data_IF_270615490546
#
_entry.id   IF_270615490546
#
_cell.length_a   1.000
_cell.length_b   1.000
_cell.length_c   1.000
_cell.angle_alpha   90.00
_cell.angle_beta   90.00
_cell.angle_gamma   90.00
#
_symmetry.space_group_name_H-M   'P 1'
#
loop_
_entity.id
_entity.type
_entity.pdbx_description
1 polymer ?
#
# COMPACT_ATOMS: atom_id res chain seq x y z
N UNK A 1 2.15 12.41 -9.00
CA UNK A 1 2.11 11.06 -8.64
C UNK A 1 0.39 10.32 -8.33
N UNK A 2 -0.40 9.29 -8.71
CA UNK A 2 -1.38 8.89 -8.35
C UNK A 2 -1.27 7.61 -7.02
N UNK A 3 -1.26 7.85 -5.79
CA UNK A 3 -0.85 7.27 -4.65
C UNK A 3 -2.38 7.00 -3.86
N UNK A 4 -2.66 6.07 -3.92
CA UNK A 4 -3.62 4.64 -3.27
C UNK A 4 -3.36 4.01 -2.13
N UNK A 5 -4.20 4.11 -1.19
CA UNK A 5 -4.30 3.37 0.19
C UNK A 5 -5.28 2.78 0.76
N UNK A 6 -4.97 1.55 -0.19
CA UNK A 6 -6.05 0.64 -0.16
C UNK A 6 -6.69 0.13 0.52
N UNK A 7 -6.68 -0.11 2.20
CA UNK A 7 -7.28 -0.19 3.32
C UNK A 7 -6.92 0.77 4.22
N UNK A 8 -7.64 0.27 5.43
CA UNK A 8 -7.55 1.49 6.85
C UNK A 8 -5.84 0.89 7.62
N UNK A 9 -5.45 1.65 7.85
CA UNK A 9 -4.38 1.36 8.50
C UNK A 9 -3.95 1.86 10.18
N UNK A 10 -4.79 2.08 10.68
CA UNK A 10 -5.49 2.83 11.91
C UNK A 10 -4.68 3.92 12.11
N UNK A 11 -5.13 5.04 11.48
CA UNK A 11 -4.81 5.88 11.14
C UNK A 11 -5.96 6.98 11.92
N UNK A 12 -6.05 7.66 12.44
CA UNK A 12 -7.50 9.15 12.70
C UNK A 12 -7.73 9.74 11.71
N UNK A 13 -8.58 10.28 11.39
CA UNK A 13 -9.42 11.24 10.15
C UNK A 13 -8.49 11.97 9.89
N UNK A 14 -7.62 13.10 10.94
CA UNK A 14 -7.13 13.93 11.01
C UNK A 14 -5.74 14.16 10.80
N UNK A 15 -5.31 13.03 11.16
CA UNK A 15 -3.96 12.32 10.34
C UNK A 15 -3.52 11.95 9.17
N UNK A 16 -4.89 11.28 8.77
CA UNK A 16 -5.01 11.08 7.46
C UNK A 16 -5.23 12.47 6.58
N UNK A 17 -6.29 13.85 6.82
CA UNK A 17 -6.42 14.71 6.12
C UNK A 17 -4.66 15.50 6.22
N UNK A 18 -4.27 15.15 7.08
CA UNK A 18 -3.11 16.40 7.16
C UNK A 18 -1.64 15.69 6.31
N UNK A 19 -1.82 13.90 6.23
CA UNK A 19 -1.50 13.45 5.20
C UNK A 19 -1.46 13.86 3.66
N UNK A 20 -3.12 13.62 3.21
CA UNK A 20 -3.47 13.97 2.13
C UNK A 20 -3.34 15.52 1.73
N UNK A 21 -3.23 16.61 2.78
CA UNK A 21 -2.99 17.63 2.36
C UNK A 21 -1.88 18.06 2.07
N UNK A 22 -0.59 17.48 2.50
CA UNK A 22 0.79 17.63 2.67
C UNK A 22 1.21 16.86 0.78
N UNK A 23 0.42 15.57 0.89
CA UNK A 23 0.84 15.25 -0.52
C UNK A 23 0.28 15.77 -2.03
N UNK A 24 -0.55 16.65 -1.18
CA UNK A 24 -1.25 17.44 -2.87
C UNK A 24 -0.45 19.00 -2.80
N UNK A 25 0.03 19.12 -1.52
CA UNK A 25 0.86 20.46 -2.01
C UNK A 25 2.11 20.48 -2.69
N UNK A 26 2.35 18.74 -2.37
CA UNK A 26 3.85 18.50 -3.33
C UNK A 26 3.01 17.79 -4.75
N UNK A 27 2.07 18.08 -4.92
CA UNK A 27 1.37 18.17 -6.38
C UNK A 27 1.04 15.88 -6.44
N UNK A 28 1.05 15.52 -5.82
CA UNK A 28 0.70 13.95 -5.67
C UNK A 28 -1.13 13.98 -5.01
N UNK A 29 -2.16 13.30 -5.86
CA UNK A 29 -2.80 12.54 -5.68
C UNK A 29 -3.08 11.48 -5.24
N UNK A 30 -3.93 11.94 -4.15
CA UNK A 30 -3.86 10.38 -2.76
C UNK A 30 -5.83 10.21 -2.48
N UNK A 31 -5.51 9.01 -2.77
CA UNK A 31 -6.73 8.32 -2.27
C UNK A 31 -6.95 7.63 -1.24
N UNK A 32 -7.91 7.40 -0.76
CA UNK A 32 -7.98 6.94 0.56
C UNK A 32 -8.76 5.73 0.60
N UNK A 33 -8.57 4.53 1.07
CA UNK A 33 -9.84 3.66 1.86
C UNK A 33 -10.39 3.59 2.68
N UNK A 34 -11.09 3.82 3.44
CA UNK A 34 -11.56 3.36 4.75
C UNK A 34 -12.31 2.37 5.25
N UNK A 35 -12.18 1.21 4.40
CA UNK A 35 -12.91 -0.18 4.22
C UNK A 35 -11.41 -1.20 3.75
N UNK A 36 -11.40 -2.58 4.37
CA UNK A 36 -10.57 -3.30 3.78
C UNK A 36 -11.43 -3.81 2.66
N UNK A 37 -11.03 -4.02 1.65
CA UNK A 37 -11.50 -5.46 0.69
C UNK A 37 -11.86 -6.65 0.46
N UNK A 38 -13.04 -7.12 0.80
CA UNK A 38 -13.17 -8.04 0.65
C UNK A 38 -12.94 -9.39 -0.26
N UNK A 39 -12.69 -8.99 -1.88
CA UNK A 39 -12.42 -9.39 -2.73
C UNK A 39 -11.41 -8.95 -3.61
N UNK A 40 -10.73 -9.81 -4.36
CA UNK A 40 -9.56 -9.38 -5.22
C UNK A 40 -10.17 -8.46 -6.57
N UNK A 41 -10.94 -8.60 -7.12
CA UNK A 41 -11.60 -7.85 -7.86
C UNK A 41 -11.91 -6.38 -7.58
N UNK A 42 -11.83 -6.23 -6.06
CA UNK A 42 -12.08 -4.96 -5.47
C UNK A 42 -10.52 -4.31 -5.08
N UNK A 43 -9.71 -4.79 -4.86
CA UNK A 43 -8.51 -4.83 -4.82
C UNK A 43 -7.64 -4.20 -6.17
N UNK A 44 -8.03 -5.08 -7.19
CA UNK A 44 -7.54 -4.54 -8.20
C UNK A 44 -8.03 -3.35 -8.80
N UNK A 45 -9.92 -2.61 -8.48
CA UNK A 45 -10.28 -1.64 -9.01
C UNK A 45 -9.70 -0.29 -8.09
N UNK A 46 -9.44 -0.63 -7.04
CA UNK A 46 -8.59 0.36 -6.22
C UNK A 46 -7.34 0.45 -7.20
N UNK A 47 -6.46 -0.60 -7.42
CA UNK A 47 -5.06 -0.36 -7.40
C UNK A 47 -5.22 -0.15 -8.92
N UNK A 48 -5.48 -0.17 -9.79
CA UNK A 48 -5.69 -0.14 -11.64
C UNK A 48 -4.91 1.09 -11.76
N UNK A 49 -4.81 2.33 -11.19
CA UNK A 49 -4.54 3.79 -11.79
C UNK A 49 -3.70 4.32 -10.90
N UNK A 50 -3.48 3.53 -9.52
CA UNK A 50 -2.25 4.08 -8.92
C UNK A 50 -0.76 3.93 -9.67
N UNK A 51 0.21 4.61 -9.50
CA UNK A 51 1.66 4.99 -9.47
C UNK A 51 2.07 4.27 -8.24
N UNK A 52 1.72 4.47 -6.98
CA UNK A 52 2.15 4.01 -5.93
C UNK A 52 0.71 3.27 -4.89
N UNK A 53 0.98 2.26 -4.34
CA UNK A 53 0.07 1.39 -3.56
C UNK A 53 0.22 1.41 -2.21
N UNK A 54 -0.11 1.71 -1.19
CA UNK A 54 0.01 1.58 0.26
C UNK A 54 -1.22 0.64 0.57
N UNK A 55 -0.82 0.04 1.59
CA UNK A 55 -1.25 -1.43 2.13
C UNK A 55 -0.32 -1.79 3.26
N UNK A 56 -1.27 -2.86 4.25
CA UNK A 56 -0.38 -3.28 5.18
C UNK A 56 -0.65 -4.54 5.33
N UNK A 57 -1.27 -5.37 5.10
CA UNK A 57 -0.98 -7.14 4.75
C UNK A 57 -2.23 -8.11 4.07
N UNK A 58 -2.86 -7.28 2.93
CA UNK A 58 -3.35 -7.83 1.79
C UNK A 58 -2.72 -8.58 1.28
N UNK A 59 -3.07 -9.86 0.98
CA UNK A 59 -2.18 -10.33 -0.09
C UNK A 59 -2.50 -9.25 -1.72
N UNK A 60 -1.02 -9.75 -1.96
CA UNK A 60 -1.29 -8.78 -3.50
C UNK A 60 -0.26 -9.65 -4.57
N UNK A 61 -1.34 -10.82 -5.26
CA UNK A 61 -1.21 -11.30 -6.34
C UNK A 61 -0.55 -11.38 -7.82
N UNK A 62 -0.25 -11.94 -8.27
CA UNK A 62 0.53 -11.73 -9.54
C UNK A 62 -0.77 -10.91 -10.47
N UNK A 63 -1.96 -10.92 -10.53
CA UNK A 63 -3.02 -10.62 -11.43
C UNK A 63 -3.53 -9.23 -10.84
N UNK A 64 -3.43 -8.99 -9.16
CA UNK A 64 -3.81 -7.57 -9.13
C UNK A 64 -2.22 -6.51 -9.61
N UNK A 65 -0.97 -7.01 -9.41
CA UNK A 65 -0.18 -6.50 -9.87
C UNK A 65 -0.28 -6.30 -11.70
N UNK A 66 -0.08 -7.56 -12.15
CA UNK A 66 -0.83 -7.06 -13.38
C UNK A 66 -1.78 -6.38 -14.20
N UNK A 67 -2.81 -6.17 -13.23
CA UNK A 67 -3.81 -5.17 -13.70
C UNK A 67 -3.10 -3.77 -13.57
N UNK A 68 -2.23 -3.32 -12.63
CA UNK A 68 -1.82 -2.55 -12.46
C UNK A 68 -0.83 -1.62 -13.52
N UNK A 69 -1.18 -0.89 -14.88
CA UNK A 69 -0.18 -0.64 -15.58
C UNK A 69 1.18 -0.02 -15.35
N UNK A 70 0.41 1.12 -14.14
CA UNK A 70 1.34 2.35 -13.92
C UNK A 70 2.47 2.46 -12.54
N UNK A 71 1.90 1.04 -11.85
CA UNK A 71 2.38 0.92 -11.03
C UNK A 71 4.07 0.57 -10.50
N UNK A 72 4.75 1.42 -10.28
CA UNK A 72 6.07 2.15 -10.10
C UNK A 72 6.55 1.52 -8.48
N UNK A 73 5.50 1.64 -7.49
CA UNK A 73 6.31 1.59 -6.21
C UNK A 73 5.06 0.44 -5.03
N UNK A 74 4.94 -0.23 -4.47
CA UNK A 74 4.22 -0.46 -3.34
C UNK A 74 4.77 -0.42 -1.90
N UNK A 75 3.95 0.72 -1.33
CA UNK A 75 4.58 1.18 0.02
C UNK A 75 3.71 -0.18 1.34
N UNK A 76 4.71 -0.71 2.29
CA UNK A 76 3.43 -1.29 2.85
C UNK A 76 4.26 -1.19 4.18
N UNK A 77 2.94 -0.67 5.03
CA UNK A 77 2.79 -0.29 6.57
C UNK A 77 3.08 -0.81 7.37
N UNK A 78 3.91 -2.40 7.62
CA UNK A 78 4.06 -3.54 7.84
C UNK A 78 5.80 -4.14 7.77
N UNK A 79 6.10 -4.69 8.52
CA UNK A 79 7.46 -5.16 8.31
C UNK A 79 7.67 -6.32 7.07
N UNK A 80 6.28 -7.41 7.27
CA UNK A 80 6.56 -8.55 6.34
C UNK A 80 6.03 -7.76 4.86
N UNK A 81 6.82 -8.57 4.05
CA UNK A 81 6.04 -8.61 2.50
C UNK A 81 5.88 -10.09 1.99
N UNK A 82 5.63 -10.86 2.83
CA UNK A 82 5.59 -12.39 2.33
C UNK A 82 4.23 -12.48 1.28
N UNK A 83 3.51 -11.55 1.69
CA UNK A 83 2.12 -11.70 0.81
C UNK A 83 2.19 -11.00 -0.49
N UNK A 84 3.10 -10.15 -1.00
CA UNK A 84 3.30 -9.78 -1.79
C UNK A 84 4.53 -10.96 -3.30
N UNK A 85 3.36 -10.65 -4.81
CA UNK A 85 4.10 -11.49 -5.29
C UNK A 85 5.95 -10.68 -5.85
N UNK A 86 6.69 -10.50 -4.85
CA UNK A 86 8.02 -10.17 -5.10
C UNK A 86 8.34 -10.70 -6.85
N UNK A 87 8.52 -11.73 -7.08
CA UNK A 87 9.15 -11.94 -8.34
C UNK A 87 8.23 -11.19 -9.79
N UNK A 88 7.22 -10.91 -9.59
CA UNK A 88 6.61 -9.76 -10.81
C UNK A 88 6.75 -8.59 -10.45
N UNK A 89 7.36 -7.94 -9.14
CA UNK A 89 7.67 -6.66 -9.01
C UNK A 89 9.06 -6.67 -9.35
N UNK A 90 9.98 -7.54 -9.20
CA UNK A 90 10.99 -7.54 -9.53
C UNK A 90 11.08 -7.38 -11.30
N UNK A 91 10.69 -8.54 -11.86
CA UNK A 91 10.28 -8.32 -13.25
C UNK A 91 9.63 -6.74 -13.66
N UNK A 92 9.10 -6.42 -12.88
CA UNK A 92 8.73 -4.98 -13.93
C UNK A 92 9.14 -3.75 -13.35
N UNK A 93 10.17 -3.99 -12.34
CA UNK A 93 10.83 -2.79 -11.91
C UNK A 93 10.60 -1.82 -11.16
N UNK A 94 9.20 -2.65 -10.09
CA UNK A 94 8.37 -2.23 -8.84
C UNK A 94 9.13 -1.82 -7.79
N UNK A 95 9.41 -0.85 -7.24
CA UNK A 95 9.93 -0.86 -5.67
C UNK A 95 9.02 -1.22 -4.80
N UNK A 96 9.49 -2.04 -3.83
CA UNK A 96 8.60 -2.68 -2.68
C UNK A 96 9.66 -1.91 -1.21
N UNK A 97 8.73 -1.11 -0.81
CA UNK A 97 9.32 -0.68 0.33
C UNK A 97 8.46 -1.06 1.83
N UNK A 98 9.01 -1.40 2.75
CA UNK A 98 8.43 -1.36 4.13
C UNK A 98 8.57 -0.71 5.26
N UNK A 99 8.01 -1.10 6.29
CA UNK A 99 8.11 -0.09 7.66
C UNK A 99 8.70 -1.25 9.00
N UNK A 100 10.36 -1.75 7.85
CA UNK A 100 10.73 -2.24 8.76
C UNK A 100 11.41 -1.85 10.25
N UNK A 101 10.99 -2.27 11.29
CA UNK A 101 11.95 -2.12 12.59
C UNK A 101 10.60 -1.53 13.61
N UNK A 102 9.59 -1.19 12.55
CA UNK A 102 8.06 -0.45 13.62
C UNK A 102 7.65 -1.27 15.04
N UNK A 103 8.01 -1.94 14.67
CA UNK A 103 6.93 -2.73 15.82
C UNK A 103 8.30 -3.71 16.77
N UNK A 104 9.60 -4.03 16.76
CA UNK A 104 10.54 -4.61 17.00
C UNK A 104 10.33 -4.75 18.76
N UNK A 105 9.88 -3.63 19.15
CA UNK A 105 9.97 -3.76 20.70
C UNK A 105 8.28 -4.12 21.14
N UNK A 106 7.19 -3.98 20.49
CA UNK A 106 5.83 -4.38 20.41
C UNK A 106 5.37 -6.12 20.35
N UNK A 107 6.46 -6.50 19.50
CA UNK A 107 6.59 -7.83 18.92
C UNK A 107 7.31 -8.47 20.00
N UNK A 108 8.71 -8.15 20.85
CA UNK A 108 9.48 -8.58 21.98
C UNK A 108 9.02 -8.67 23.08
N UNK A 109 8.17 -7.84 22.98
CA UNK A 109 6.96 -7.55 24.68
C UNK A 109 6.26 -8.69 24.49
N UNK A 110 5.60 -9.36 23.49
CA UNK A 110 4.68 -9.77 23.28
C UNK A 110 5.24 -11.72 23.41
N UNK A 111 6.57 -12.00 23.39
CA UNK A 111 6.98 -13.04 23.64
C UNK A 111 7.43 -13.65 25.22
#
# INVERSE_FOLDING_TARGET
MKITLIEPIGLSKEEMEQISNNLKDLGHSFTVYDTKPEKEEEVIKRAKDAEILVLSNLPISEEIISSCKNLKMISVAFAGVDHIAMDLCRKRNIIVSNAAGYSNHAVAELT
#
